data_IF_306417539018
#
_entry.id   IF_306417539018
#
_cell.length_a   1.000
_cell.length_b   1.000
_cell.length_c   1.000
_cell.angle_alpha   90.00
_cell.angle_beta   90.00
_cell.angle_gamma   90.00
#
_symmetry.space_group_name_H-M   'P 1'
#
loop_
_entity.id
_entity.type
_entity.pdbx_description
1 polymer ?
#
# COMPACT_ATOMS: atom_id res chain seq x y z
N UNK A 1 22.66 24.03 7.21
CA UNK A 1 21.32 23.55 8.44
C UNK A 1 21.35 22.08 7.75
N UNK A 2 21.17 21.29 8.08
CA UNK A 2 21.56 19.39 7.36
C UNK A 2 19.83 19.25 7.30
N UNK A 3 18.78 18.76 6.37
CA UNK A 3 17.28 18.97 6.25
C UNK A 3 17.64 17.32 6.76
N UNK A 4 17.01 17.19 8.22
CA UNK A 4 17.10 15.95 8.62
C UNK A 4 16.23 14.97 8.21
N UNK A 5 17.32 13.54 7.24
CA UNK A 5 16.84 12.58 6.99
C UNK A 5 15.36 11.64 7.56
N UNK A 6 14.42 11.76 7.42
CA UNK A 6 13.55 11.67 7.88
C UNK A 6 13.53 9.73 7.85
N UNK A 7 13.35 9.53 8.84
CA UNK A 7 13.98 7.53 9.47
C UNK A 7 13.34 7.13 8.48
N UNK A 8 14.01 6.21 7.27
CA UNK A 8 13.59 5.25 6.79
C UNK A 8 13.17 3.72 6.67
N UNK A 9 12.50 3.33 6.18
CA UNK A 9 12.07 1.49 6.68
C UNK A 9 12.95 1.00 5.07
N UNK A 10 13.40 -0.70 5.17
CA UNK A 10 13.34 -1.21 3.72
C UNK A 10 12.41 -1.69 3.71
N UNK A 11 12.26 -1.92 2.10
CA UNK A 11 11.47 -2.37 1.49
C UNK A 11 12.40 -3.40 -0.24
N UNK A 12 11.65 -4.60 -0.32
CA UNK A 12 12.29 -5.11 -1.11
C UNK A 12 10.98 -6.40 -1.25
N UNK A 13 11.11 -7.32 -2.59
CA UNK A 13 10.35 -8.24 -3.04
C UNK A 13 10.49 -8.82 -4.24
N UNK A 14 10.72 -10.53 -4.39
CA UNK A 14 11.49 -10.69 -5.22
C UNK A 14 10.53 -11.45 -6.51
N UNK A 15 10.93 -10.95 -8.05
CA UNK A 15 9.78 -12.24 -9.17
C UNK A 15 9.48 -13.60 -8.20
N UNK A 16 8.66 -13.88 -8.37
CA UNK A 16 7.72 -14.96 -8.92
C UNK A 16 7.98 -16.06 -10.21
N UNK A 17 9.01 -16.78 -10.15
CA UNK A 17 9.49 -17.10 -11.34
C UNK A 17 8.95 -18.53 -11.60
N UNK A 18 7.84 -19.12 -10.63
CA UNK A 18 6.71 -20.06 -10.84
C UNK A 18 5.69 -19.63 -11.52
N UNK A 19 5.06 -17.99 -11.26
CA UNK A 19 4.55 -17.87 -12.07
C UNK A 19 3.96 -17.69 -13.64
N UNK A 20 3.41 -17.80 -14.14
CA UNK A 20 2.85 -18.22 -15.43
C UNK A 20 1.76 -17.20 -15.59
N UNK A 21 1.82 -16.54 -17.10
CA UNK A 21 0.90 -15.63 -17.49
C UNK A 21 -0.64 -16.49 -17.31
N UNK A 22 -1.60 -16.05 -16.99
CA UNK A 22 -3.39 -16.60 -16.28
C UNK A 22 -3.13 -17.22 -15.20
N UNK A 23 -2.08 -17.51 -14.40
CA UNK A 23 -2.57 -17.91 -13.13
C UNK A 23 -2.69 -16.51 -11.95
N UNK A 24 -2.97 -17.74 -10.68
CA UNK A 24 -3.32 -16.74 -9.89
C UNK A 24 -2.12 -16.38 -8.77
N UNK A 25 -1.28 -16.90 -8.63
CA UNK A 25 0.09 -16.60 -8.25
C UNK A 25 0.88 -15.09 -7.89
N UNK A 26 1.00 -14.77 -6.54
CA UNK A 26 1.57 -13.21 -6.93
C UNK A 26 2.87 -13.34 -7.95
N UNK A 27 2.81 -11.56 -8.13
CA UNK A 27 3.74 -11.41 -8.65
C UNK A 27 5.09 -11.50 -8.42
N UNK A 28 5.33 -10.95 -7.00
CA UNK A 28 6.33 -10.85 -5.88
C UNK A 28 6.23 -11.44 -4.76
N UNK A 29 7.20 -12.72 -4.53
CA UNK A 29 7.25 -13.53 -3.04
C UNK A 29 8.39 -12.83 -2.79
N UNK A 30 8.48 -13.59 -1.31
CA UNK A 30 9.18 -13.42 -0.55
C UNK A 30 9.87 -11.65 0.22
N UNK A 31 8.89 -10.64 -0.40
CA UNK A 31 8.35 -9.78 0.07
C UNK A 31 8.56 -9.08 1.97
N UNK A 32 9.69 -8.43 2.04
CA UNK A 32 10.22 -7.86 3.25
C UNK A 32 9.90 -5.77 2.89
N UNK A 33 9.51 -5.72 4.35
CA UNK A 33 9.01 -4.29 4.86
C UNK A 33 9.19 -3.53 5.97
N UNK A 34 9.68 -3.11 6.50
CA UNK A 34 9.85 -2.28 7.82
C UNK A 34 9.79 -1.16 7.73
N UNK A 35 8.85 -0.48 9.16
CA UNK A 35 8.38 0.94 9.28
C UNK A 35 9.39 1.30 9.49
N UNK A 36 9.67 2.78 8.59
CA UNK A 36 10.03 4.29 8.80
C UNK A 36 11.35 3.73 10.41
N UNK A 37 12.15 4.20 10.55
CA UNK A 37 13.17 3.81 11.07
C UNK A 37 13.28 2.36 12.29
N UNK A 38 12.61 1.91 11.77
CA UNK A 38 12.19 0.09 12.66
C UNK A 38 13.41 -0.67 11.42
N UNK A 39 13.59 -1.69 12.53
CA UNK A 39 14.58 -2.77 12.13
C UNK A 39 13.44 -3.87 11.63
N UNK A 40 12.59 -3.86 12.34
CA UNK A 40 11.50 -5.30 12.61
C UNK A 40 10.96 -5.01 10.96
N UNK A 41 11.07 -6.50 9.91
CA UNK A 41 10.70 -6.79 8.88
C UNK A 41 9.22 -7.50 9.11
N UNK A 42 8.24 -7.10 7.92
CA UNK A 42 7.16 -7.76 7.94
C UNK A 42 7.50 -8.74 6.67
N UNK A 43 6.68 -9.58 6.40
CA UNK A 43 6.50 -10.27 5.06
C UNK A 43 5.47 -10.31 4.71
N UNK A 44 5.42 -10.03 2.93
CA UNK A 44 4.84 -9.60 2.10
C UNK A 44 4.25 -10.89 1.22
N UNK A 45 3.73 -10.75 0.15
CA UNK A 45 3.52 -11.46 -1.44
C UNK A 45 2.91 -10.44 -2.17
N UNK A 46 2.54 -9.75 -3.29
CA UNK A 46 1.95 -9.14 -3.98
C UNK A 46 1.65 -9.72 -5.49
N UNK A 47 0.68 -9.71 -5.51
CA UNK A 47 -0.83 -9.88 -6.53
C UNK A 47 -0.68 -8.69 -7.59
N UNK A 48 -0.96 -9.12 -8.88
CA UNK A 48 -1.05 -7.91 -9.86
C UNK A 48 -2.57 -7.57 -9.96
N UNK A 49 -2.88 -6.36 -10.39
CA UNK A 49 -3.98 -5.63 -10.58
C UNK A 49 -4.45 -4.54 -11.84
N UNK A 50 -4.96 -4.76 -12.33
CA UNK A 50 -5.18 -4.20 -13.23
C UNK A 50 -6.33 -2.45 -12.77
N UNK A 51 -5.64 -1.35 -12.76
CA UNK A 51 -6.36 -0.51 -12.81
C UNK A 51 -5.97 1.06 -14.03
N UNK A 52 -6.91 1.70 -14.10
CA UNK A 52 -6.68 2.97 -14.82
C UNK A 52 -6.59 4.01 -14.51
N UNK A 53 -5.48 4.82 -15.29
CA UNK A 53 -4.37 5.80 -14.73
C UNK A 53 -5.56 6.83 -15.08
N UNK A 54 -6.01 7.22 -13.93
CA UNK A 54 -6.74 8.74 -14.13
C UNK A 54 -5.58 9.91 -15.01
N UNK A 55 -5.07 10.42 -15.16
CA UNK A 55 -4.17 11.43 -15.86
C UNK A 55 -4.11 11.08 -17.16
N UNK A 56 -4.01 9.83 -17.79
CA UNK A 56 -3.50 9.22 -18.96
C UNK A 56 -5.16 8.60 -19.69
N UNK A 57 -5.36 8.09 -19.07
CA UNK A 57 -7.03 6.85 -19.52
C UNK A 57 -6.27 5.72 -19.79
N UNK A 58 -5.09 5.28 -19.12
CA UNK A 58 -4.74 4.00 -19.87
C UNK A 58 -4.23 2.84 -19.02
N UNK A 59 -5.00 1.99 -19.27
CA UNK A 59 -5.03 0.74 -18.56
C UNK A 59 -3.30 0.48 -17.93
N UNK A 60 -3.31 0.27 -16.07
CA UNK A 60 -2.02 -0.02 -15.76
C UNK A 60 -1.93 -1.02 -14.88
N UNK A 61 -0.98 -2.33 -14.55
CA UNK A 61 -0.43 -2.67 -13.70
C UNK A 61 -0.27 -2.31 -12.27
N UNK A 62 -1.07 -2.00 -11.42
CA UNK A 62 -0.56 -2.28 -10.04
C UNK A 62 -0.27 -3.61 -9.19
N UNK A 63 0.11 -3.39 -8.13
CA UNK A 63 0.49 -4.66 -7.39
C UNK A 63 -0.13 -4.24 -6.09
N UNK A 64 -0.76 -5.24 -4.92
CA UNK A 64 -1.23 -5.51 -3.76
C UNK A 64 -1.25 -6.32 -3.40
N UNK A 65 -1.49 -6.26 -1.92
CA UNK A 65 -0.45 -7.62 -0.59
C UNK A 65 -0.78 -7.12 0.39
N UNK A 66 -1.38 -8.45 1.14
CA UNK A 66 -1.15 -8.17 2.55
C UNK A 66 0.45 -8.78 3.09
N UNK A 67 0.50 -7.70 4.42
CA UNK A 67 2.20 -8.03 5.43
C UNK A 67 1.16 -9.03 6.06
N UNK A 68 2.20 -10.03 6.66
CA UNK A 68 1.95 -10.92 8.01
C UNK A 68 1.92 -10.00 9.27
N UNK A 69 0.94 -10.80 10.06
CA UNK A 69 0.43 -9.77 11.41
C UNK A 69 1.84 -9.75 12.39
N UNK A 70 2.95 -10.37 12.23
CA UNK A 70 4.14 -10.28 12.73
C UNK A 70 5.22 -10.13 12.19
N UNK A 71 6.41 -9.28 12.80
CA UNK A 71 7.90 -9.51 11.90
C UNK A 71 7.92 -10.64 11.85
N UNK A 72 8.93 -10.90 10.42
CA UNK A 72 9.57 -12.43 10.13
C UNK A 72 10.35 -12.97 11.26
N UNK A 73 10.85 -11.97 12.09
CA UNK A 73 12.00 -12.83 13.21
C UNK A 73 11.32 -12.94 14.74
N UNK A 74 9.99 -12.83 14.81
CA UNK A 74 8.94 -12.56 15.79
C UNK A 74 9.52 -13.87 16.69
N UNK A 75 9.29 -14.36 17.89
CA UNK A 75 9.72 -15.36 18.69
C UNK A 75 8.75 -15.78 19.30
N UNK A 76 8.67 -17.29 19.63
CA UNK A 76 7.73 -17.95 19.84
C UNK A 76 6.77 -17.60 20.56
N UNK A 77 7.07 -16.89 21.95
CA UNK A 77 6.05 -16.27 22.70
C UNK A 77 5.27 -14.86 22.28
N UNK A 78 5.69 -14.71 21.10
CA UNK A 78 4.91 -13.69 19.91
C UNK A 78 4.51 -14.23 19.85
N UNK A 79 4.47 -15.22 18.82
CA UNK A 79 3.60 -15.77 17.74
C UNK A 79 1.94 -16.62 18.73
N UNK A 80 2.85 -17.05 20.44
CA UNK A 80 1.43 -17.57 20.64
C UNK A 80 0.86 -16.30 21.53
N UNK A 81 1.51 -15.43 21.48
CA UNK A 81 0.45 -14.19 21.76
C UNK A 81 -0.83 -13.73 21.02
N UNK A 82 -0.04 -13.73 19.93
CA UNK A 82 -0.65 -13.35 18.56
C UNK A 82 -1.82 -13.99 18.07
N UNK A 83 -1.43 -15.78 18.23
CA UNK A 83 -2.41 -16.37 17.79
C UNK A 83 -3.57 -16.29 19.10
N UNK A 84 -3.28 -16.23 20.58
CA UNK A 84 -4.08 -16.38 21.40
C UNK A 84 -4.75 -14.79 21.55
N UNK A 85 -4.74 -14.00 21.45
CA UNK A 85 -5.31 -12.61 21.17
C UNK A 85 -6.73 -12.46 19.66
N UNK A 86 -6.52 -13.45 18.84
CA UNK A 86 -6.96 -13.22 17.11
C UNK A 86 -6.64 -12.25 16.93
N UNK A 87 -7.33 -12.02 15.78
CA UNK A 87 -6.82 -10.49 14.94
C UNK A 87 -7.26 -9.50 15.63
N UNK A 88 -6.20 -9.06 15.93
CA UNK A 88 -6.87 -7.27 16.47
C UNK A 88 -6.78 -6.31 15.24
N UNK A 89 -8.47 -6.44 14.51
CA UNK A 89 -7.95 -5.32 13.21
C UNK A 89 -8.46 -3.43 13.70
N UNK A 90 -7.26 -3.12 13.72
CA UNK A 90 -6.99 -2.00 13.44
C UNK A 90 -8.06 -1.54 12.16
N UNK A 91 -8.76 -0.42 12.76
CA UNK A 91 -9.89 0.06 11.78
C UNK A 91 -9.26 0.57 10.30
N UNK A 92 -9.40 0.39 8.98
CA UNK A 92 -9.00 0.73 7.94
C UNK A 92 -8.54 2.64 8.04
N UNK A 93 -7.01 2.43 7.70
CA UNK A 93 -6.78 4.36 7.44
C UNK A 93 -6.84 4.49 5.97
N UNK A 94 -7.74 5.75 6.05
CA UNK A 94 -7.61 6.60 4.83
C UNK A 94 -5.69 7.06 4.60
N UNK A 95 -5.47 6.80 2.97
CA UNK A 95 -4.46 7.46 2.59
C UNK A 95 -4.65 8.46 1.52
N UNK A 96 -3.97 8.74 0.77
CA UNK A 96 -3.93 9.68 -0.22
C UNK A 96 -5.15 9.16 -1.38
N UNK A 97 -5.76 10.48 -1.89
CA UNK A 97 -7.23 10.41 -2.91
C UNK A 97 -8.07 9.33 -2.32
N UNK A 98 -8.35 9.36 -1.20
CA UNK A 98 -9.03 8.73 -0.07
C UNK A 98 -9.37 6.93 -0.26
N UNK A 99 -7.98 6.80 -0.54
CA UNK A 99 -7.79 5.64 -0.61
C UNK A 99 -7.59 4.65 0.60
N UNK A 100 -8.43 3.76 0.83
CA UNK A 100 -8.98 3.19 2.32
C UNK A 100 -7.89 2.06 2.37
N UNK A 101 -6.83 1.57 3.24
CA UNK A 101 -5.87 0.68 3.52
C UNK A 101 -6.16 0.08 4.51
N UNK A 102 -6.62 -1.10 4.44
CA UNK A 102 -6.65 -2.17 5.75
C UNK A 102 -5.60 -2.16 6.28
N UNK A 103 -5.84 -3.29 7.56
CA UNK A 103 -4.63 -3.38 8.23
C UNK A 103 -3.84 -4.55 7.61
N UNK A 104 -2.55 -3.92 7.43
CA UNK A 104 -1.53 -4.92 6.61
C UNK A 104 -1.56 -4.76 5.55
N UNK A 105 -2.35 -4.10 4.81
CA UNK A 105 -2.21 -3.72 3.08
C UNK A 105 -1.14 -3.22 2.71
N UNK A 106 -0.45 -3.30 1.84
CA UNK A 106 0.49 -3.16 0.64
C UNK A 106 -0.28 -2.79 -0.80
N UNK A 107 -0.20 -1.35 -1.28
CA UNK A 107 -0.54 -1.43 -2.60
C UNK A 107 0.68 -0.72 -3.35
N UNK A 108 0.92 -0.92 -4.19
CA UNK A 108 1.92 -0.24 -5.84
C UNK A 108 1.06 -0.25 -6.95
N UNK A 109 1.52 1.12 -7.47
CA UNK A 109 1.43 2.19 -8.69
C UNK A 109 2.30 2.39 -9.66
N UNK A 110 1.57 2.25 -10.90
CA UNK A 110 3.13 2.54 -11.41
C UNK A 110 3.51 4.32 -11.83
N UNK A 111 4.73 4.81 -11.27
CA UNK A 111 5.07 5.99 -11.72
C UNK A 111 5.22 6.62 -13.08
N UNK A 112 3.91 7.36 -13.26
CA UNK A 112 4.67 8.52 -14.13
C UNK A 112 5.65 9.39 -13.99
N UNK A 113 7.30 9.10 -14.97
CA UNK A 113 8.08 10.31 -14.92
C UNK A 113 7.15 11.92 -15.30
N UNK A 114 7.76 12.97 -13.85
CA UNK A 114 6.37 14.25 -14.00
C UNK A 114 7.96 14.96 -14.82
N UNK A 115 7.38 15.50 -16.46
CA UNK A 115 8.45 15.94 -17.00
C UNK A 115 9.22 16.79 -16.84
N UNK A 116 10.86 16.70 -16.73
CA UNK A 116 11.39 17.62 -16.56
C UNK A 116 12.40 17.64 -15.24
N UNK A 117 12.34 16.88 -13.91
CA UNK A 117 13.15 17.11 -13.16
C UNK A 117 14.47 15.86 -13.19
N UNK A 118 15.00 16.58 -13.61
CA UNK A 118 16.57 15.73 -13.81
C UNK A 118 17.23 15.87 -12.26
N UNK A 119 16.54 14.79 -11.25
CA UNK A 119 17.02 14.91 -10.16
C UNK A 119 16.65 13.23 -9.43
N UNK A 120 17.54 12.75 -9.35
CA UNK A 120 17.24 11.26 -8.88
C UNK A 120 16.54 10.45 -9.51
N UNK A 121 16.93 8.96 -9.49
CA UNK A 121 16.30 8.23 -10.85
C UNK A 121 14.67 8.35 -10.21
N UNK A 122 14.19 8.35 -11.10
CA UNK A 122 12.61 8.32 -11.25
C UNK A 122 12.13 6.90 -10.25
N UNK A 123 11.20 6.90 -9.24
CA UNK A 123 11.08 5.33 -9.10
C UNK A 123 10.29 5.01 -9.91
N UNK A 124 10.29 3.78 -10.27
CA UNK A 124 9.16 3.04 -10.81
C UNK A 124 8.16 2.85 -10.60
N UNK A 125 7.64 2.33 -9.16
CA UNK A 125 6.54 2.59 -8.30
C UNK A 125 6.56 3.28 -7.08
N UNK A 126 5.07 3.65 -6.94
CA UNK A 126 4.91 4.41 -5.53
C UNK A 126 4.25 3.93 -5.35
N UNK A 127 3.83 3.85 -3.67
CA UNK A 127 2.55 3.45 -3.47
C UNK A 127 2.55 3.38 -1.63
N UNK A 128 1.63 2.64 -0.56
CA UNK A 128 1.49 2.95 0.28
C UNK A 128 1.20 1.47 1.18
N UNK A 129 1.41 1.71 2.63
CA UNK A 129 1.41 0.70 3.82
C UNK A 129 0.62 1.03 4.64
N UNK A 130 0.04 -0.07 5.34
CA UNK A 130 -0.52 0.09 6.54
C UNK A 130 0.06 -1.13 7.46
N UNK A 131 0.60 -1.10 8.51
CA UNK A 131 1.17 -1.76 9.12
C UNK A 131 0.00 -2.47 9.98
N UNK A 132 -1.21 -1.99 10.66
CA UNK A 132 -2.02 -2.22 11.53
C UNK A 132 -2.01 -2.78 12.73
N UNK A 133 -1.09 -1.48 13.54
CA UNK A 133 -0.44 -1.46 14.63
C UNK A 133 -1.16 0.01 15.07
N UNK A 134 -1.73 0.71 14.57
CA UNK A 134 -2.15 2.00 15.22
C UNK A 134 -0.99 3.01 14.75
N UNK A 135 -0.43 2.23 13.87
CA UNK A 135 0.82 3.93 12.97
C UNK A 135 0.08 4.21 12.24
N UNK A 136 0.03 5.71 11.43
CA UNK A 136 0.27 6.17 10.31
C UNK A 136 0.64 5.01 9.06
N UNK A 137 -0.30 5.31 7.97
CA UNK A 137 0.54 4.78 6.74
C UNK A 137 1.48 4.98 6.53
N UNK A 138 2.12 4.38 5.69
CA UNK A 138 3.77 5.06 5.03
C UNK A 138 3.81 5.17 3.66
N UNK A 139 4.21 6.09 2.81
CA UNK A 139 4.56 6.27 1.12
C UNK A 139 6.01 5.40 1.35
N UNK A 140 5.85 4.59 0.01
CA UNK A 140 6.83 3.61 -0.89
C UNK A 140 6.97 4.34 -2.46
N UNK A 141 8.48 4.30 -1.57
CA UNK A 141 9.03 4.37 -3.18
C UNK A 141 10.00 3.45 -3.71
N UNK A 142 9.37 2.99 -4.74
CA UNK A 142 10.50 1.07 -5.57
C UNK A 142 10.47 1.12 -6.51
N UNK A 143 11.95 0.88 -6.36
CA UNK A 143 12.36 0.58 -8.50
C UNK A 143 12.79 -0.88 -8.60
N UNK A 144 12.50 -0.82 -9.61
CA UNK A 144 13.05 -2.28 -10.50
C UNK A 144 14.66 -2.23 -10.53
N UNK A 145 15.01 -3.80 -9.98
CA UNK A 145 16.24 -3.78 -9.45
C UNK A 145 16.44 -5.79 -9.70
N UNK A 146 18.21 -5.46 -10.07
CA UNK A 146 18.30 -7.08 -10.06
C UNK A 146 19.36 -7.35 -8.75
N UNK A 147 18.91 -8.91 -8.36
CA UNK A 147 19.51 -9.37 -7.41
C UNK A 147 21.01 -9.62 -7.71
N UNK A 148 21.89 -10.25 -6.85
CA UNK A 148 23.24 -10.31 -6.89
C UNK A 148 23.51 -11.55 -7.94
N UNK A 149 22.51 -12.26 -8.36
CA UNK A 149 22.08 -13.50 -9.12
C UNK A 149 21.86 -12.97 -10.68
N UNK A 150 21.36 -11.89 -10.63
CA UNK A 150 20.94 -10.94 -12.06
C UNK A 150 19.14 -11.02 -12.02
N UNK A 151 18.43 -11.69 -10.86
CA UNK A 151 17.28 -12.32 -10.90
C UNK A 151 16.26 -11.07 -10.51
N UNK A 152 15.06 -10.60 -11.55
CA UNK A 152 14.03 -9.40 -11.17
C UNK A 152 13.67 -9.17 -9.70
N UNK A 153 13.90 -8.17 -9.08
CA UNK A 153 13.42 -7.95 -7.63
C UNK A 153 13.00 -6.38 -8.10
N UNK A 154 12.18 -5.96 -6.88
CA UNK A 154 11.65 -4.80 -6.63
C UNK A 154 12.25 -4.08 -5.33
N UNK A 155 13.19 -3.05 -4.86
CA UNK A 155 13.76 -2.44 -3.99
C UNK A 155 13.24 -1.45 -3.40
N UNK A 156 12.98 -0.64 -2.33
CA UNK A 156 12.74 0.58 -2.61
C UNK A 156 12.58 0.99 -0.96
N UNK A 157 12.14 2.07 -0.26
CA UNK A 157 12.35 2.59 0.63
C UNK A 157 10.65 2.73 1.49
N UNK A 158 10.35 2.75 2.36
CA UNK A 158 9.61 3.20 3.40
C UNK A 158 9.94 4.44 3.93
N UNK A 159 9.07 5.68 3.61
CA UNK A 159 8.79 6.86 4.80
C UNK A 159 7.22 6.80 5.30
N UNK A 160 7.38 7.67 6.64
CA UNK A 160 6.43 8.31 7.00
C UNK A 160 5.75 9.66 5.95
N UNK A 161 4.35 9.87 5.71
CA UNK A 161 3.81 11.05 4.90
C UNK A 161 4.91 12.08 5.10
N UNK A 162 5.71 12.86 4.70
CA UNK A 162 6.11 14.22 4.84
C UNK A 162 4.56 15.42 4.92
N UNK A 163 4.52 16.00 6.01
CA UNK A 163 3.65 16.74 6.16
C UNK A 163 3.55 17.99 5.16
N UNK A 164 3.51 18.04 3.90
CA UNK A 164 3.35 18.82 2.72
C UNK A 164 1.72 18.34 1.85
N UNK A 165 1.06 19.48 2.58
CA UNK A 165 -0.45 19.64 1.88
C UNK A 165 -0.36 19.05 -0.02
N UNK A 166 -1.80 18.38 0.14
CA UNK A 166 -2.28 18.17 -1.22
C UNK A 166 -2.11 18.43 -2.20
N UNK A 167 -1.46 18.04 -3.09
CA UNK A 167 -1.57 18.04 -4.34
C UNK A 167 -2.22 16.99 -5.28
N UNK A 168 -2.85 16.49 -4.98
CA UNK A 168 -3.87 15.28 -5.59
C UNK A 168 -5.25 15.54 -5.48
N UNK A 169 -6.11 14.83 -6.37
CA UNK A 169 -7.32 15.60 -6.79
C UNK A 169 -8.18 14.96 -5.73
N UNK A 170 -9.40 15.85 -5.66
CA UNK A 170 -10.21 15.57 -3.87
C UNK A 170 -11.42 15.27 -4.28
N UNK A 171 -11.97 14.78 -3.64
CA UNK A 171 -13.71 14.03 -3.98
C UNK A 171 -14.57 15.15 -4.46
N UNK A 172 -14.02 16.47 -4.19
CA UNK A 172 -15.11 17.69 -4.13
C UNK A 172 -15.40 17.55 -5.84
N UNK A 173 -14.21 17.52 -6.36
CA UNK A 173 -14.54 17.70 -7.77
C UNK A 173 -15.10 16.39 -8.54
N UNK A 174 -14.87 14.87 -8.14
CA UNK A 174 -16.02 14.14 -8.10
C UNK A 174 -17.28 14.04 -7.84
N UNK A 175 -17.68 14.46 -7.09
CA UNK A 175 -19.39 14.96 -6.59
C UNK A 175 -20.18 16.41 -7.49
N UNK A 176 -18.78 16.71 -8.01
CA UNK A 176 -18.99 17.98 -8.77
C UNK A 176 -19.73 17.58 -10.23
N UNK A 177 -19.49 16.43 -10.74
CA UNK A 177 -19.41 16.14 -11.90
C UNK A 177 -20.11 14.85 -12.09
N UNK A 178 -21.03 14.83 -10.74
CA UNK A 178 -22.10 14.17 -10.75
C UNK A 178 -21.70 12.34 -10.79
N UNK A 179 -20.38 11.91 -10.78
CA UNK A 179 -20.30 10.76 -11.26
C UNK A 179 -20.64 9.47 -9.89
N UNK A 180 -20.04 10.24 -8.67
CA UNK A 180 -20.89 9.78 -7.48
C UNK A 180 -21.66 10.22 -6.22
N UNK A 181 -23.15 9.58 -6.20
CA UNK A 181 -23.80 10.10 -5.27
C UNK A 181 -23.13 10.18 -3.64
N UNK A 182 -23.14 10.85 -2.74
CA UNK A 182 -22.84 10.38 -1.10
C UNK A 182 -24.37 9.46 -0.90
N UNK A 183 -23.75 8.70 -0.76
CA UNK A 183 -24.44 7.79 0.34
C UNK A 183 -25.71 7.30 0.35
N UNK A 184 -26.25 5.93 0.02
CA UNK A 184 -27.34 5.67 -0.03
C UNK A 184 -28.85 5.24 0.94
N UNK A 185 -29.77 5.39 0.95
CA UNK A 185 -30.77 5.79 2.04
C UNK A 185 -31.27 4.54 3.37
N UNK A 186 -31.14 5.38 4.26
CA UNK A 186 -31.46 4.59 5.89
C UNK A 186 -32.76 3.81 5.73
N UNK A 187 -32.56 2.55 6.07
CA UNK A 187 -33.83 1.13 6.00
C UNK A 187 -34.65 1.68 6.61
N UNK A 188 -36.25 1.65 6.51
CA UNK A 188 -36.84 0.59 6.84
C UNK A 188 -37.33 0.90 8.49
N UNK A 189 -37.73 1.08 9.63
CA UNK A 189 -38.67 0.84 10.67
C UNK A 189 -40.26 0.81 10.58
N UNK A 190 -40.79 -0.28 11.02
CA UNK A 190 -41.80 -1.08 10.75
C UNK A 190 -43.34 -0.01 11.68
N UNK A 191 -44.18 -0.20 11.39
CA UNK A 191 -45.43 -0.82 11.53
C UNK A 191 -45.94 -0.12 12.81
N UNK A 192 -47.55 0.33 12.38
CA UNK A 192 -48.56 0.54 13.23
C UNK A 192 -49.16 1.97 13.75
N UNK A 193 -50.46 2.32 13.29
CA UNK A 193 -51.59 1.85 13.17
C UNK A 193 -52.61 2.68 12.64
N UNK A 194 -53.70 2.68 12.93
CA UNK A 194 -55.39 3.20 12.44
C UNK A 194 -55.42 4.47 13.15
N UNK A 195 -55.88 5.92 12.64
CA UNK A 195 -57.24 6.02 12.78
C UNK A 195 -57.54 6.77 11.78
#
# INVERSE_FOLDING_TARGET
MDQSKSPRGNFVAFLNRDKEPGDKLPAFVNGRIAKPGDKEEYAFALWPFEYTHKATGEFRTGFSGRMGELPIDANAHQQIEAAARGKASAPAIEGPGNLKLDPGAVVLFVSTPKDGSAADKPKDYYGYANFGDGSPYVDLSVWVSKDRYGKAMISGNSQYPLDKQSDQPTIEALVDEGRVARGMPDKRKGRGGRE
#
